data_IF_123930613374
#
_entry.id   IF_123930613374
#
_cell.length_a   1.000
_cell.length_b   1.000
_cell.length_c   1.000
_cell.angle_alpha   90.00
_cell.angle_beta   90.00
_cell.angle_gamma   90.00
#
_symmetry.space_group_name_H-M   'P 1'
#
loop_
_entity.id
_entity.type
_entity.pdbx_description
1 polymer ?
#
# COMPACT_ATOMS: atom_id res chain seq x y z
N UNK A 1 -13.91 -0.82 -32.24
CA UNK A 1 -13.94 -1.48 -31.06
C UNK A 1 -12.62 -1.90 -30.68
N UNK A 2 -12.15 -1.19 -29.60
CA UNK A 2 -10.96 -2.02 -29.01
C UNK A 2 -11.24 -1.39 -27.57
N UNK A 3 -11.93 -2.56 -26.17
CA UNK A 3 -11.91 -2.92 -25.14
C UNK A 3 -10.48 -2.95 -24.84
N UNK A 4 -9.45 -1.60 -24.41
CA UNK A 4 -8.66 -1.82 -23.29
C UNK A 4 -9.16 -2.21 -22.30
N UNK A 5 -9.14 -4.16 -22.08
CA UNK A 5 -9.35 -4.04 -20.65
C UNK A 5 -8.52 -3.42 -19.36
N UNK A 6 -9.16 -3.13 -18.17
CA UNK A 6 -9.12 -2.03 -17.19
C UNK A 6 -7.45 -2.38 -16.87
N UNK A 7 -6.78 -1.60 -16.81
CA UNK A 7 -5.26 -2.00 -16.73
C UNK A 7 -5.16 -2.18 -14.95
N UNK A 8 -5.69 -2.87 -14.44
CA UNK A 8 -5.54 -2.96 -12.54
C UNK A 8 -4.25 -3.60 -12.60
N UNK A 9 -3.87 -2.73 -11.15
CA UNK A 9 -2.44 -3.04 -10.59
C UNK A 9 -2.90 -2.78 -9.04
N UNK A 10 -2.39 -3.70 -8.82
CA UNK A 10 -2.48 -3.99 -7.35
C UNK A 10 -1.06 -2.69 -6.51
N UNK A 11 -0.42 -2.55 -7.05
CA UNK A 11 0.71 -1.61 -6.31
C UNK A 11 -0.07 -0.16 -6.24
N UNK A 12 0.00 0.51 -4.92
CA UNK A 12 -0.45 1.60 -4.31
C UNK A 12 0.07 2.76 -5.35
N UNK A 13 -0.76 3.24 -5.70
CA UNK A 13 -0.25 4.56 -6.65
C UNK A 13 0.64 5.67 -5.61
N UNK A 14 2.19 5.74 -6.24
CA UNK A 14 3.03 6.08 -5.27
C UNK A 14 3.27 7.90 -5.83
N UNK A 15 3.58 8.62 -5.20
CA UNK A 15 4.10 9.37 -5.37
C UNK A 15 4.81 9.83 -6.39
N UNK A 16 5.21 11.27 -6.53
CA UNK A 16 6.86 10.96 -7.25
C UNK A 16 8.19 10.78 -6.51
N UNK A 17 7.95 11.79 -5.19
CA UNK A 17 8.97 11.38 -4.35
C UNK A 17 8.81 10.75 -3.63
N UNK A 18 8.10 9.59 -3.59
CA UNK A 18 7.65 8.23 -2.91
C UNK A 18 8.77 7.09 -3.82
N UNK A 19 8.80 7.28 -5.23
CA UNK A 19 9.33 5.98 -5.92
C UNK A 19 10.41 6.02 -5.41
N UNK A 20 11.46 6.65 -5.08
CA UNK A 20 12.91 6.69 -4.80
C UNK A 20 12.62 5.53 -3.42
N UNK A 21 12.06 5.86 -2.34
CA UNK A 21 11.90 5.20 -1.16
C UNK A 21 11.33 3.87 -1.45
N UNK A 22 10.18 3.35 -2.16
CA UNK A 22 9.66 2.69 -2.88
C UNK A 22 10.86 1.72 -3.42
N UNK A 23 11.51 1.96 -4.42
CA UNK A 23 12.52 1.43 -5.14
C UNK A 23 13.96 0.64 -3.92
N UNK A 24 13.89 1.58 -2.83
CA UNK A 24 14.98 1.14 -1.91
C UNK A 24 14.30 -0.19 -0.68
N UNK A 25 13.01 0.03 -0.51
CA UNK A 25 12.30 -0.81 0.81
C UNK A 25 11.46 -2.11 -0.38
N UNK A 26 11.22 -1.92 -1.83
CA UNK A 26 10.98 -3.25 -2.49
C UNK A 26 12.52 -3.59 -3.64
N UNK A 27 13.59 -4.12 -3.45
CA UNK A 27 14.13 -4.49 -4.04
C UNK A 27 13.35 -5.29 -5.35
N UNK A 28 12.63 -5.82 -5.20
CA UNK A 28 12.04 -6.63 -6.20
C UNK A 28 11.55 -5.65 -7.79
N UNK A 29 11.09 -4.43 -7.02
CA UNK A 29 10.89 -3.81 -8.46
C UNK A 29 12.60 -3.05 -8.98
N UNK A 30 12.80 -3.83 -9.56
CA UNK A 30 14.24 -4.03 -10.18
C UNK A 30 14.03 -2.75 -11.53
N UNK A 31 15.73 -2.65 -11.88
CA UNK A 31 15.70 -1.45 -12.73
C UNK A 31 15.09 -1.30 -14.35
N UNK A 32 14.25 -2.40 -14.38
CA UNK A 32 13.46 -2.39 -15.50
C UNK A 32 11.83 -2.56 -15.16
N UNK A 33 11.53 -1.94 -13.80
CA UNK A 33 10.29 -2.04 -13.38
C UNK A 33 9.93 -0.76 -14.42
N UNK A 34 8.38 -0.70 -15.32
CA UNK A 34 8.25 0.36 -15.49
C UNK A 34 7.13 1.47 -14.70
N UNK A 35 7.73 2.30 -14.34
CA UNK A 35 7.15 3.44 -14.02
C UNK A 35 6.08 3.98 -14.94
N UNK A 36 4.43 3.94 -14.22
CA UNK A 36 3.07 4.29 -14.82
C UNK A 36 3.02 5.36 -14.20
N UNK A 37 2.73 6.50 -14.78
CA UNK A 37 2.04 7.79 -14.23
C UNK A 37 0.57 8.04 -14.64
N UNK A 38 -0.86 8.10 -13.72
CA UNK A 38 -2.08 8.04 -14.09
C UNK A 38 -1.98 9.82 -14.26
N UNK A 39 -2.95 10.46 -15.67
CA UNK A 39 -3.31 12.03 -15.32
C UNK A 39 -4.20 12.15 -14.90
N UNK A 40 -5.40 11.36 -14.13
CA UNK A 40 -6.20 11.58 -13.54
C UNK A 40 -6.43 10.45 -12.50
N UNK A 41 -6.67 10.74 -11.58
CA UNK A 41 -7.47 9.21 -10.12
C UNK A 41 -8.76 9.92 -9.59
N UNK A 42 -9.73 8.83 -9.88
CA UNK A 42 -10.82 8.92 -9.35
C UNK A 42 -11.21 8.15 -8.41
N UNK A 43 -11.66 8.34 -6.70
CA UNK A 43 -12.07 7.56 -6.07
C UNK A 43 -13.64 7.07 -6.38
N UNK A 44 -13.18 5.84 -5.67
CA UNK A 44 -14.70 4.91 -6.79
C UNK A 44 -15.53 3.97 -5.46
N UNK A 45 -14.55 3.90 -4.58
CA UNK A 45 -14.98 3.09 -3.70
C UNK A 45 -14.14 2.31 -2.67
N UNK A 46 -14.25 1.62 -1.68
CA UNK A 46 -13.24 0.73 -0.80
C UNK A 46 -13.24 -0.57 -0.39
N UNK A 47 -12.16 -1.13 -0.38
CA UNK A 47 -12.75 -2.54 0.57
C UNK A 47 -12.48 -2.32 1.96
N UNK A 48 -13.81 -3.25 2.45
CA UNK A 48 -14.05 -2.51 3.40
C UNK A 48 -14.22 -3.80 4.45
N UNK A 49 -14.58 -4.21 5.63
CA UNK A 49 -15.18 -5.01 6.74
C UNK A 49 -16.29 -4.27 7.08
N UNK A 50 -17.76 -5.06 6.48
CA UNK A 50 -18.85 -4.45 7.07
C UNK A 50 -19.56 -5.12 8.16
N UNK A 51 -19.74 -4.56 9.11
CA UNK A 51 -20.19 -4.47 10.47
C UNK A 51 -21.87 -4.27 11.02
N UNK A 52 -22.12 -4.91 11.75
CA UNK A 52 -23.58 -4.63 12.49
C UNK A 52 -24.01 -4.38 13.65
N UNK A 53 -24.51 -3.82 13.91
CA UNK A 53 -25.11 -3.64 15.63
C UNK A 53 -25.67 -4.32 15.47
N UNK A 54 -25.61 -5.34 17.09
CA UNK A 54 -26.27 -6.87 17.24
C UNK A 54 -27.05 -6.54 18.58
N UNK A 55 -28.19 -7.68 18.83
CA UNK A 55 -28.64 -7.36 20.35
C UNK A 55 -27.77 -7.11 21.62
N UNK A 56 -27.77 -6.13 22.74
CA UNK A 56 -27.51 -6.31 23.94
C UNK A 56 -25.60 -4.90 23.50
N UNK A 57 -26.05 -3.99 22.68
CA UNK A 57 -24.47 -3.46 22.28
C UNK A 57 -23.41 -4.12 21.75
N UNK A 58 -23.63 -5.06 20.88
CA UNK A 58 -22.36 -6.39 20.75
C UNK A 58 -22.67 -5.42 19.03
N UNK A 59 -21.22 -5.51 18.49
CA UNK A 59 -20.97 -5.14 17.07
C UNK A 59 -20.19 -6.10 16.75
N UNK A 60 -20.84 -6.73 15.22
CA UNK A 60 -21.07 -7.72 15.05
C UNK A 60 -20.21 -7.92 13.44
N UNK A 61 -18.83 -7.98 13.06
CA UNK A 61 -18.79 -8.19 11.49
C UNK A 61 -19.49 -9.18 10.67
N UNK A 62 -20.12 -8.69 9.70
CA UNK A 62 -21.20 -9.55 8.82
C UNK A 62 -20.81 -9.76 7.37
N UNK A 63 -19.39 -8.95 7.08
CA UNK A 63 -19.03 -9.23 5.97
C UNK A 63 -17.10 -8.51 6.16
N UNK A 64 -16.44 -9.35 5.31
CA UNK A 64 -14.81 -8.94 5.38
C UNK A 64 -14.54 -9.02 4.10
N UNK A 65 -13.33 -7.55 4.04
CA UNK A 65 -13.06 -7.72 2.79
C UNK A 65 -14.16 -7.34 1.06
N UNK A 66 -15.38 -6.90 1.89
CA UNK A 66 -15.99 -6.34 0.12
C UNK A 66 -15.95 -5.07 -0.25
N UNK A 67 -16.06 -4.83 -1.43
CA UNK A 67 -15.94 -3.75 -2.07
C UNK A 67 -17.12 -3.04 -2.01
N UNK A 68 -17.37 -1.98 -1.42
CA UNK A 68 -18.41 -1.26 -1.12
C UNK A 68 -17.78 0.66 -1.81
N UNK A 69 -19.07 0.77 -2.57
CA UNK A 69 -19.15 2.09 -3.61
C UNK A 69 -19.19 3.41 -2.70
N UNK A 70 -18.62 4.25 -2.58
CA UNK A 70 -18.61 5.77 -2.07
C UNK A 70 -19.82 5.85 -2.30
N UNK A 71 -21.04 6.00 -2.75
CA UNK A 71 -22.34 6.35 -2.97
C UNK A 71 -22.82 5.46 -2.31
N UNK A 72 -22.68 4.69 -1.70
CA UNK A 72 -23.67 3.39 -0.88
C UNK A 72 -22.96 4.11 1.13
N UNK A 73 -23.38 5.12 0.98
CA UNK A 73 -23.45 5.86 2.11
C UNK A 73 -23.89 5.46 3.38
N UNK A 74 -25.32 4.57 3.32
CA UNK A 74 -26.02 4.18 4.22
C UNK A 74 -25.08 2.46 4.52
N UNK A 75 -24.30 1.92 3.77
CA UNK A 75 -23.69 0.54 4.29
C UNK A 75 -22.10 1.19 4.76
N UNK A 76 -21.76 2.93 3.89
CA UNK A 76 -19.96 3.14 4.77
C UNK A 76 -20.25 3.50 5.81
N UNK A 77 -21.63 3.79 6.96
CA UNK A 77 -21.65 4.06 8.33
C UNK A 77 -21.12 2.70 8.81
N UNK A 78 -21.42 1.98 8.51
CA UNK A 78 -21.01 0.64 9.39
C UNK A 78 -19.93 0.11 8.54
N UNK A 79 -19.22 0.59 8.03
CA UNK A 79 -18.13 0.16 7.35
C UNK A 79 -16.68 0.42 7.83
N UNK A 80 -15.71 -0.41 8.29
CA UNK A 80 -14.17 0.08 8.67
C UNK A 80 -13.24 -0.22 7.09
N UNK A 81 -13.29 0.92 6.33
CA UNK A 81 -12.43 1.12 5.22
C UNK A 81 -10.82 0.45 5.67
N UNK A 82 -10.53 -0.62 4.61
CA UNK A 82 -9.10 -1.05 4.89
C UNK A 82 -8.05 -0.89 3.55
N UNK A 83 -8.86 -0.65 2.40
CA UNK A 83 -8.20 0.29 1.27
C UNK A 83 -9.05 0.76 0.19
N UNK A 84 -8.63 1.88 -0.01
CA UNK A 84 -9.51 3.28 -1.13
C UNK A 84 -9.24 2.37 -2.63
N UNK A 85 -10.21 2.19 -3.26
CA UNK A 85 -10.35 1.90 -4.90
C UNK A 85 -10.59 3.22 -5.26
N UNK A 86 -9.45 3.20 -6.34
CA UNK A 86 -9.15 4.32 -7.64
C UNK A 86 -9.57 3.78 -8.93
N UNK A 87 -10.16 4.38 -9.79
CA UNK A 87 -9.88 4.53 -11.22
C UNK A 87 -8.34 5.35 -11.14
N UNK A 88 -8.00 4.90 -12.38
CA UNK A 88 -6.96 5.33 -13.09
C UNK A 88 -7.06 5.64 -14.78
N UNK A 89 -6.74 6.75 -14.98
CA UNK A 89 -7.18 7.52 -16.33
C UNK A 89 -5.46 7.92 -16.67
N UNK A 90 -5.65 7.82 -18.21
CA UNK A 90 -4.78 8.12 -19.18
C UNK A 90 -3.35 7.88 -18.72
N UNK A 91 -3.55 6.32 -18.25
CA UNK A 91 -1.83 5.64 -17.90
C UNK A 91 -0.79 5.63 -18.58
N UNK A 92 0.08 6.47 -18.65
CA UNK A 92 1.18 6.88 -19.11
C UNK A 92 2.80 6.47 -18.74
N UNK A 93 3.15 5.45 -20.32
CA UNK A 93 4.39 4.81 -19.49
C UNK A 93 5.48 6.21 -19.38
N UNK A 94 6.06 6.46 -18.06
CA UNK A 94 7.38 7.29 -17.47
C UNK A 94 8.57 6.94 -18.29
N UNK A 95 8.97 7.54 -19.67
CA UNK A 95 10.40 6.86 -19.79
C UNK A 95 11.29 7.57 -18.54
N UNK A 96 12.13 7.14 -18.33
CA UNK A 96 13.38 6.64 -17.26
C UNK A 96 14.03 8.38 -17.73
N UNK A 97 14.04 8.84 -18.68
CA UNK A 97 14.39 10.12 -18.79
C UNK A 97 14.77 11.60 -17.73
N UNK A 98 15.29 10.92 -16.50
CA UNK A 98 15.85 11.70 -15.58
C UNK A 98 16.00 11.04 -14.16
N UNK A 99 15.38 9.64 -13.86
CA UNK A 99 15.14 9.45 -12.87
C UNK A 99 16.72 8.84 -12.47
N UNK A 100 17.74 8.65 -13.54
CA UNK A 100 19.02 8.55 -13.75
C UNK A 100 20.01 9.51 -12.99
N UNK A 101 19.81 10.72 -12.83
CA UNK A 101 20.63 11.79 -12.25
C UNK A 101 19.89 12.47 -11.02
N UNK A 102 18.72 11.95 -10.28
CA UNK A 102 18.72 11.73 -8.86
C UNK A 102 19.39 10.28 -8.07
N UNK A 103 18.97 9.37 -8.53
CA UNK A 103 20.13 8.60 -7.56
C UNK A 103 21.74 8.66 -7.80
N UNK A 104 22.28 9.87 -7.21
CA UNK A 104 23.47 9.35 -6.40
C UNK A 104 23.16 8.25 -5.43
N UNK A 105 23.85 6.91 -5.71
CA UNK A 105 24.08 6.03 -4.39
C UNK A 105 24.11 7.21 -3.01
N UNK A 106 22.96 6.62 -2.36
CA UNK A 106 23.18 7.06 -0.90
C UNK A 106 24.20 6.54 -0.46
N UNK A 107 25.77 6.75 0.19
CA UNK A 107 26.68 5.85 0.43
C UNK A 107 26.28 5.07 1.23
N UNK A 108 26.75 3.62 1.00
CA UNK A 108 26.43 2.62 2.14
C UNK A 108 26.54 3.03 3.75
N UNK A 109 25.22 2.91 4.22
CA UNK A 109 25.33 3.50 5.56
C UNK A 109 26.16 2.47 6.11
N UNK A 110 27.37 3.02 7.02
CA UNK A 110 28.61 2.16 7.34
C UNK A 110 27.45 0.52 8.36
N UNK A 111 27.87 -0.25 8.09
CA UNK A 111 27.42 -1.26 8.67
C UNK A 111 28.11 -1.37 10.05
N UNK A 112 27.08 -0.69 11.08
CA UNK A 112 27.61 -0.82 12.62
C UNK A 112 27.05 -2.48 13.14
N UNK A 113 28.38 -3.14 13.03
CA UNK A 113 29.14 -3.93 13.31
C UNK A 113 27.95 -4.45 14.94
N UNK A 114 26.98 -5.10 15.45
CA UNK A 114 26.14 -5.14 16.79
C UNK A 114 27.68 -6.19 17.55
N UNK A 115 28.96 -5.63 17.84
CA UNK A 115 29.67 -6.47 19.11
C UNK A 115 29.33 -5.98 20.53
N UNK A 116 28.17 -7.02 20.24
CA UNK A 116 27.67 -6.68 21.84
C UNK A 116 27.06 -8.18 22.32
N UNK A 117 27.86 -8.94 22.99
CA UNK A 117 27.54 -10.42 23.46
C UNK A 117 25.95 -9.98 24.41
N UNK A 118 25.04 -11.09 24.81
CA UNK A 118 23.99 -10.77 25.43
C UNK A 118 24.46 -11.01 26.75
N UNK A 119 24.19 -10.79 27.72
CA UNK A 119 24.16 -10.96 28.90
C UNK A 119 23.24 -12.51 29.21
N UNK A 120 23.61 -13.15 30.00
CA UNK A 120 23.07 -14.34 30.32
C UNK A 120 22.11 -14.36 31.05
N UNK A 121 20.72 -14.64 30.89
CA UNK A 121 19.86 -14.94 31.40
C UNK A 121 19.85 -15.76 32.83
N UNK A 122 19.71 -15.22 34.08
CA UNK A 122 19.46 -15.43 35.17
C UNK A 122 18.38 -16.28 35.45
N UNK A 123 17.90 -17.42 35.72
CA UNK A 123 16.44 -18.44 35.18
C UNK A 123 16.26 -17.76 37.26
N UNK A 124 15.64 -17.33 37.73
CA UNK A 124 15.44 -16.81 38.90
C UNK A 124 14.30 -18.43 39.03
N UNK A 125 14.21 -18.98 40.10
CA UNK A 125 13.88 -19.63 40.77
C UNK A 125 11.97 -19.43 41.29
N UNK A 126 11.18 -20.29 40.95
CA UNK A 126 9.63 -19.83 41.17
C UNK A 126 9.67 -20.64 42.58
N UNK A 127 9.22 -19.36 43.41
CA UNK A 127 8.73 -20.13 44.82
C UNK A 127 6.96 -19.78 44.56
#
# INVERSE_FOLDING_TARGET
MTGCGRQVTHAPPTCRGCIPRALVWCPWLGSESYVYTARATEPYGVVADVYRTAAARKVVVVQHAVQVPLEAFRVLEYALATQLLVGLDGLQRTKPDGLGKALRPVGRLPATSPTGSPPPLALSPRQ
#
